data_IF_041825483938
#
_entry.id   IF_041825483938
#
_cell.length_a   1.000
_cell.length_b   1.000
_cell.length_c   1.000
_cell.angle_alpha   90.00
_cell.angle_beta   90.00
_cell.angle_gamma   90.00
#
_symmetry.space_group_name_H-M   'P 1'
#
loop_
_entity.id
_entity.type
_entity.pdbx_description
1 polymer ?
#
# COMPACT_ATOMS: atom_id res chain seq x y z
N UNK A 1 -10.22 -1.60 25.80
CA UNK A 1 -12.00 -2.32 25.74
C UNK A 1 -11.20 -3.65 27.06
N UNK A 2 -12.33 -3.71 27.90
CA UNK A 2 -12.02 -4.25 28.94
C UNK A 2 -13.26 -5.09 28.72
N UNK A 3 -13.30 -6.82 28.94
CA UNK A 3 -14.27 -7.57 28.96
C UNK A 3 -15.50 -7.24 29.36
N UNK A 4 -16.60 -8.12 28.91
CA UNK A 4 -17.60 -8.29 30.39
C UNK A 4 -17.49 -9.54 30.93
N UNK A 5 -18.04 -9.83 31.96
CA UNK A 5 -17.89 -11.29 32.97
C UNK A 5 -17.86 -12.23 31.86
N UNK A 6 -18.28 -12.14 30.95
CA UNK A 6 -18.47 -13.50 29.96
C UNK A 6 -17.90 -13.33 28.84
N UNK A 7 -17.36 -12.29 28.05
CA UNK A 7 -16.00 -12.04 27.45
C UNK A 7 -14.61 -12.27 28.33
N UNK A 8 -14.94 -12.31 29.09
CA UNK A 8 -13.18 -12.59 30.02
C UNK A 8 -12.84 -13.72 29.89
N UNK A 9 -14.08 -15.05 29.75
CA UNK A 9 -13.12 -16.18 30.00
C UNK A 9 -13.61 -17.21 28.33
N UNK A 10 -13.71 -16.30 27.62
CA UNK A 10 -13.81 -16.58 26.10
C UNK A 10 -13.39 -15.53 24.99
N UNK A 11 -13.02 -15.71 24.52
CA UNK A 11 -11.81 -15.26 23.35
C UNK A 11 -13.08 -14.43 22.33
N UNK A 12 -13.03 -15.58 21.45
CA UNK A 12 -14.25 -15.41 20.61
C UNK A 12 -15.37 -14.18 20.80
N UNK A 13 -16.16 -14.57 22.01
CA UNK A 13 -17.43 -13.78 22.67
C UNK A 13 -16.88 -12.39 22.64
N UNK A 14 -15.26 -12.03 23.05
CA UNK A 14 -14.87 -11.05 23.91
C UNK A 14 -15.07 -10.41 21.84
N UNK A 15 -14.52 -10.85 21.56
CA UNK A 15 -14.32 -10.93 19.70
C UNK A 15 -15.40 -9.54 19.37
N UNK A 16 -16.74 -10.60 19.29
CA UNK A 16 -18.05 -10.13 18.94
C UNK A 16 -18.72 -9.31 19.38
N UNK A 17 -18.16 -9.17 21.24
CA UNK A 17 -18.67 -8.22 21.95
C UNK A 17 -17.98 -6.90 21.27
N UNK A 18 -17.02 -7.09 20.73
CA UNK A 18 -16.36 -5.21 20.83
C UNK A 18 -15.79 -4.79 19.18
N UNK A 19 -16.58 -5.83 17.96
CA UNK A 19 -16.96 -5.40 16.86
C UNK A 19 -17.65 -4.58 16.32
N UNK A 20 -18.53 -4.18 16.97
CA UNK A 20 -19.43 -2.79 16.70
C UNK A 20 -18.26 -1.56 17.09
N UNK A 21 -18.06 -1.89 18.04
CA UNK A 21 -16.73 -0.77 18.79
C UNK A 21 -15.97 -0.33 18.14
N UNK A 22 -15.08 -1.79 17.35
CA UNK A 22 -13.82 -1.92 17.19
C UNK A 22 -14.51 -0.70 15.60
N UNK A 23 -15.39 -1.62 14.64
CA UNK A 23 -16.02 -1.09 13.69
C UNK A 23 -16.13 1.03 13.88
N UNK A 24 -17.07 1.18 14.67
CA UNK A 24 -17.38 2.60 14.55
C UNK A 24 -16.38 3.41 14.72
N UNK A 25 -15.20 2.94 15.70
CA UNK A 25 -14.28 3.39 16.10
C UNK A 25 -13.27 3.59 14.93
N UNK A 26 -12.54 2.55 13.74
CA UNK A 26 -12.64 3.00 12.44
C UNK A 26 -13.22 3.63 11.51
N UNK A 27 -14.42 3.70 11.67
CA UNK A 27 -15.16 4.75 10.73
C UNK A 27 -14.97 6.03 11.37
N UNK A 28 -15.05 6.90 12.16
CA UNK A 28 -14.78 7.86 13.14
C UNK A 28 -13.56 8.49 12.44
N UNK A 29 -12.70 7.27 12.43
CA UNK A 29 -11.31 8.03 12.46
C UNK A 29 -11.07 7.83 11.12
N UNK A 30 -11.43 7.00 10.30
CA UNK A 30 -10.76 7.28 8.38
C UNK A 30 -12.38 8.22 7.90
N UNK A 31 -12.81 8.44 8.49
CA UNK A 31 -13.59 10.15 7.78
C UNK A 31 -13.09 11.42 8.66
N UNK A 32 -12.52 11.09 9.69
CA UNK A 32 -11.74 12.31 9.62
C UNK A 32 -10.83 12.55 8.98
N UNK A 33 -9.80 11.70 9.08
CA UNK A 33 -8.53 11.44 8.29
C UNK A 33 -8.12 11.04 7.13
N UNK A 34 -8.97 10.69 6.31
CA UNK A 34 -9.13 10.26 5.18
C UNK A 34 -8.55 8.69 4.80
N UNK A 35 -7.86 8.37 5.21
CA UNK A 35 -6.72 7.19 5.35
C UNK A 35 -5.97 6.51 6.67
N UNK A 36 -6.42 5.60 7.10
CA UNK A 36 -5.69 5.59 8.25
C UNK A 36 -4.80 4.12 8.21
N UNK A 37 -4.50 3.86 9.30
CA UNK A 37 -3.59 2.34 9.29
C UNK A 37 -3.94 2.27 10.89
N UNK A 38 -4.17 0.88 11.11
CA UNK A 38 -4.78 0.19 12.23
C UNK A 38 -4.14 -1.22 12.37
N UNK A 39 -4.12 -1.63 13.65
CA UNK A 39 -3.63 -3.19 14.37
C UNK A 39 -4.73 -2.84 15.45
N UNK A 40 -4.68 -4.41 16.35
CA UNK A 40 -5.42 -4.59 17.83
C UNK A 40 -4.39 -5.44 18.11
N UNK A 41 -4.58 -5.37 19.37
CA UNK A 41 -3.69 -5.58 20.19
C UNK A 41 -4.38 -5.77 21.51
N UNK A 42 -4.16 -7.32 21.68
CA UNK A 42 -4.93 -8.43 22.83
C UNK A 42 -3.87 -8.48 23.93
N UNK A 43 -3.95 -7.95 25.64
CA UNK A 43 -3.74 -8.66 26.48
C UNK A 43 -4.07 -9.74 27.12
N UNK A 44 -3.51 -10.86 27.32
CA UNK A 44 -4.44 -12.09 27.54
C UNK A 44 -2.95 -12.93 28.49
N UNK A 45 -4.12 -13.23 29.66
CA UNK A 45 -3.45 -13.85 30.94
C UNK A 45 -3.25 -15.38 30.04
N UNK A 46 -2.28 -16.40 30.43
CA UNK A 46 -2.35 -17.30 30.81
C UNK A 46 -1.76 -18.17 32.31
N UNK A 47 -2.27 -19.31 32.34
CA UNK A 47 -2.10 -20.08 33.79
C UNK A 47 -1.41 -21.11 33.39
N UNK A 48 -0.80 -21.93 34.59
CA UNK A 48 0.23 -23.40 34.13
C UNK A 48 0.10 -23.99 35.77
N UNK A 49 -0.36 -24.92 36.40
CA UNK A 49 0.37 -25.79 37.35
C UNK A 49 1.51 -26.28 37.39
N UNK A 50 2.25 -25.74 38.53
CA UNK A 50 3.55 -26.30 38.64
C UNK A 50 3.70 -27.43 39.28
N UNK A 51 4.59 -28.26 39.38
CA UNK A 51 4.91 -29.78 40.19
C UNK A 51 4.53 -29.85 41.70
N UNK A 52 4.67 -28.06 42.40
CA UNK A 52 4.57 -27.90 43.78
C UNK A 52 2.86 -27.55 43.78
N UNK A 53 2.45 -27.78 42.51
CA UNK A 53 0.77 -27.58 43.35
C UNK A 53 0.65 -25.89 43.06
N UNK A 54 1.51 -24.87 42.39
CA UNK A 54 1.28 -23.37 42.82
C UNK A 54 1.25 -23.44 41.22
N UNK A 55 0.25 -21.89 41.51
CA UNK A 55 -0.18 -21.61 39.70
C UNK A 55 0.94 -19.98 39.36
N UNK A 56 1.58 -20.69 37.97
CA UNK A 56 2.16 -20.05 37.78
C UNK A 56 1.27 -18.77 36.65
N UNK A 57 1.45 -17.53 36.91
CA UNK A 57 0.66 -16.87 35.45
C UNK A 57 2.02 -15.93 34.73
N UNK A 58 1.35 -15.87 33.06
CA UNK A 58 1.88 -14.72 32.20
C UNK A 58 0.74 -13.88 31.78
N UNK A 59 1.65 -12.95 31.09
CA UNK A 59 0.11 -12.14 30.01
C UNK A 59 0.45 -11.33 28.98
N UNK A 60 1.43 -12.15 27.97
CA UNK A 60 1.45 -12.08 26.73
C UNK A 60 0.41 -11.01 26.06
N UNK A 61 1.18 -10.63 24.67
CA UNK A 61 0.06 -9.97 24.00
C UNK A 61 0.38 -10.18 23.03
N UNK A 62 -1.07 -9.96 22.41
CA UNK A 62 -1.02 -10.90 20.93
C UNK A 62 -1.64 -9.32 20.30
N UNK A 63 -0.98 -9.51 18.80
CA UNK A 63 -1.30 -8.66 17.90
C UNK A 63 -1.92 -8.98 16.41
N UNK A 64 -2.59 -8.10 15.86
CA UNK A 64 -2.59 -8.75 14.62
C UNK A 64 -2.22 -7.88 13.58
N UNK A 65 -2.17 -8.02 12.04
CA UNK A 65 -1.32 -7.80 11.00
C UNK A 65 -2.05 -6.15 11.15
N UNK A 66 -0.96 -4.94 10.37
CA UNK A 66 -1.46 -3.88 10.19
C UNK A 66 -2.40 -3.86 9.19
N UNK A 67 -3.16 -3.33 9.16
CA UNK A 67 -4.48 -2.99 8.24
C UNK A 67 -4.39 -1.38 7.80
N UNK A 68 -4.55 -1.08 6.08
CA UNK A 68 -4.67 0.38 5.38
C UNK A 68 -6.12 0.20 5.55
N UNK A 69 -6.92 1.45 6.06
CA UNK A 69 -8.15 1.52 5.04
C UNK A 69 -7.59 2.93 4.25
N UNK A 70 -8.70 2.92 3.29
CA UNK A 70 -8.85 4.00 2.28
C UNK A 70 -10.32 4.48 2.31
N UNK A 71 -11.06 3.39 2.32
CA UNK A 71 -12.63 3.67 2.14
C UNK A 71 -13.58 2.08 3.03
N UNK A 72 -14.71 2.82 3.54
CA UNK A 72 -15.75 2.07 4.45
C UNK A 72 -16.27 0.45 4.13
N UNK A 73 -15.75 0.28 2.83
CA UNK A 73 -16.40 -1.35 1.79
C UNK A 73 -15.91 -2.25 2.82
N UNK A 74 -14.85 -2.19 2.89
CA UNK A 74 -13.84 -3.57 4.18
C UNK A 74 -13.96 -3.80 5.35
N UNK A 75 -14.01 -2.51 5.90
CA UNK A 75 -13.92 -2.63 6.96
C UNK A 75 -14.35 -4.18 8.05
N UNK A 76 -15.77 -4.38 7.67
CA UNK A 76 -16.22 -5.33 8.52
C UNK A 76 -15.08 -6.87 8.02
N UNK A 77 -14.54 -7.04 7.21
CA UNK A 77 -13.86 -7.88 6.57
C UNK A 77 -12.30 -7.99 7.15
N UNK A 78 -12.01 -6.36 7.00
CA UNK A 78 -10.53 -6.48 7.83
C UNK A 78 -10.35 -6.77 9.45
N UNK A 79 -11.14 -6.43 9.60
CA UNK A 79 -12.07 -6.90 11.22
C UNK A 79 -11.75 -8.47 11.67
N UNK A 80 -12.59 -8.84 10.76
CA UNK A 80 -12.02 -10.00 10.71
C UNK A 80 -10.83 -11.64 10.85
N UNK A 81 -10.30 -10.49 9.60
CA UNK A 81 -9.01 -10.80 9.23
C UNK A 81 -7.83 -10.81 10.69
N UNK A 82 -8.14 -9.75 11.27
CA UNK A 82 -7.16 -8.93 12.11
C UNK A 82 -8.16 -9.95 14.03
N UNK A 83 -8.24 -10.61 13.57
CA UNK A 83 -9.61 -11.46 15.00
C UNK A 83 -8.74 -12.55 14.21
N UNK A 84 -8.58 -13.47 13.29
CA UNK A 84 -8.25 -14.31 12.68
C UNK A 84 -6.65 -14.73 13.00
N UNK A 85 -6.04 -13.56 12.63
CA UNK A 85 -4.32 -13.53 13.00
C UNK A 85 -3.85 -13.45 14.62
N UNK A 86 -5.31 -13.18 15.74
CA UNK A 86 -4.74 -13.01 16.97
C UNK A 86 -5.05 -14.16 17.86
N UNK A 87 -6.08 -15.14 16.97
CA UNK A 87 -6.31 -16.36 17.12
C UNK A 87 -4.89 -17.66 16.88
N UNK A 88 -4.30 -17.25 15.55
CA UNK A 88 -3.43 -18.11 15.04
C UNK A 88 -2.13 -17.73 15.78
N UNK A 89 -1.97 -16.82 15.86
CA UNK A 89 -0.74 -16.23 17.50
C UNK A 89 -1.11 -17.00 18.52
N UNK A 90 -2.37 -16.87 18.97
CA UNK A 90 -2.37 -17.58 20.41
C UNK A 90 -2.60 -19.15 20.25
N UNK A 91 -3.16 -19.62 19.25
CA UNK A 91 -2.99 -21.39 18.84
C UNK A 91 -1.33 -21.88 19.16
N UNK A 92 -0.51 -20.61 18.12
CA UNK A 92 0.82 -21.12 18.28
C UNK A 92 1.20 -21.13 19.51
N UNK A 93 0.77 -19.90 20.38
CA UNK A 93 1.71 -20.14 21.37
C UNK A 93 1.25 -20.83 22.51
N UNK A 94 0.32 -21.43 22.55
CA UNK A 94 -0.56 -22.62 22.88
C UNK A 94 0.42 -23.89 22.53
N UNK A 95 0.87 -23.99 21.26
CA UNK A 95 1.38 -25.09 20.46
C UNK A 95 2.92 -25.36 21.14
N UNK A 96 3.06 -24.44 21.14
CA UNK A 96 4.79 -24.25 21.94
C UNK A 96 5.27 -24.12 23.08
N UNK A 97 3.78 -23.50 23.74
CA UNK A 97 3.59 -23.63 25.76
C UNK A 97 3.85 -24.90 26.56
N UNK A 98 5.04 -25.35 27.00
CA UNK A 98 4.83 -26.36 27.80
C UNK A 98 3.73 -26.14 29.20
N UNK A 99 2.83 -26.59 28.77
CA UNK A 99 1.43 -26.78 29.43
C UNK A 99 0.81 -25.03 29.82
N UNK A 100 0.72 -24.16 28.85
CA UNK A 100 0.09 -22.98 29.66
C UNK A 100 -1.39 -23.26 28.78
N UNK A 101 -1.89 -22.95 29.81
CA UNK A 101 -4.00 -23.00 29.11
C UNK A 101 -4.15 -20.95 29.26
N UNK A 102 -5.35 -21.16 28.57
CA UNK A 102 -5.75 -19.83 28.61
C UNK A 102 -6.38 -19.75 29.91
N UNK A 103 -6.05 -18.16 30.12
CA UNK A 103 -6.71 -18.36 31.56
C UNK A 103 -8.16 -17.03 31.14
N UNK A 104 -7.30 -15.71 30.52
CA UNK A 104 -8.27 -14.50 30.55
C UNK A 104 -8.16 -13.94 30.08
N UNK A 105 -8.76 -13.27 29.23
CA UNK A 105 -8.55 -11.86 28.68
C UNK A 105 -8.54 -10.57 29.54
N UNK A 106 -7.61 -9.99 29.39
CA UNK A 106 -7.53 -8.94 30.44
C UNK A 106 -7.63 -7.63 30.21
N UNK A 107 -7.52 -7.22 28.16
CA UNK A 107 -7.95 -5.86 27.14
C UNK A 107 -7.16 -6.02 26.26
N UNK A 108 -8.10 -5.32 25.49
CA UNK A 108 -7.94 -4.96 24.10
C UNK A 108 -7.87 -3.50 23.47
N UNK A 109 -6.73 -3.03 22.66
CA UNK A 109 -6.49 -2.07 21.83
C UNK A 109 -6.51 -1.16 20.95
N UNK A 110 -7.08 -1.10 20.17
CA UNK A 110 -7.30 -0.37 18.99
C UNK A 110 -6.11 0.85 18.93
N UNK A 111 -5.23 0.33 18.05
CA UNK A 111 -3.96 1.52 17.57
C UNK A 111 -4.30 2.04 16.10
N UNK A 112 -4.95 3.27 16.30
CA UNK A 112 -4.84 3.73 14.70
C UNK A 112 -3.90 5.05 14.04
N UNK A 113 -3.56 4.98 13.74
CA UNK A 113 -2.78 6.24 13.12
C UNK A 113 -3.17 6.64 11.69
N UNK A 114 -2.96 7.88 11.06
CA UNK A 114 -3.04 8.51 10.20
C UNK A 114 -2.05 8.13 9.38
N UNK A 115 -2.52 7.52 7.96
CA UNK A 115 -1.40 6.74 7.14
C UNK A 115 -1.38 7.76 5.90
N UNK A 116 -0.47 7.90 6.57
CA UNK A 116 0.56 8.65 4.98
C UNK A 116 1.55 7.82 4.54
N UNK A 117 0.97 7.39 3.10
CA UNK A 117 2.22 6.46 2.27
C UNK A 117 3.48 7.03 1.98
N UNK A 118 4.18 6.26 2.74
CA UNK A 118 5.77 6.42 2.71
C UNK A 118 6.21 6.40 1.17
N UNK A 119 5.82 7.75 0.94
CA UNK A 119 6.95 8.78 0.28
C UNK A 119 5.74 9.95 -0.23
N UNK A 120 6.30 11.48 0.75
CA UNK A 120 5.98 12.76 -0.83
C UNK A 120 6.49 12.50 -1.77
N UNK A 121 8.00 11.75 -2.19
CA UNK A 121 8.22 11.19 -3.45
C UNK A 121 7.98 10.00 -3.87
N UNK A 122 7.31 9.62 -4.92
CA UNK A 122 7.34 8.18 -5.64
C UNK A 122 8.73 8.61 -6.20
N UNK A 123 9.40 9.59 -6.52
CA UNK A 123 10.98 9.29 -7.07
C UNK A 123 11.74 7.67 -6.97
N UNK A 124 12.22 6.63 -7.48
CA UNK A 124 12.75 5.83 -7.44
C UNK A 124 13.84 6.31 -8.34
N UNK A 125 15.46 6.10 -7.95
CA UNK A 125 16.63 6.15 -8.67
C UNK A 125 16.76 4.90 -9.70
N UNK A 126 16.72 5.04 -10.99
CA UNK A 126 17.22 3.93 -12.01
C UNK A 126 18.17 2.94 -11.64
N UNK A 127 18.08 2.12 -12.07
CA UNK A 127 18.80 1.03 -12.06
C UNK A 127 19.99 1.54 -12.72
N UNK A 128 21.17 0.96 -12.20
CA UNK A 128 22.95 1.52 -12.72
C UNK A 128 22.96 1.31 -14.23
N UNK A 129 22.41 0.36 -14.58
CA UNK A 129 22.36 -0.23 -16.17
C UNK A 129 21.56 1.07 -16.91
N UNK A 130 19.97 1.01 -16.62
CA UNK A 130 19.49 1.92 -17.36
C UNK A 130 19.89 3.09 -17.10
N UNK A 131 20.56 3.92 -16.24
CA UNK A 131 20.87 5.14 -16.01
C UNK A 131 22.16 5.50 -16.88
N UNK A 132 23.05 4.73 -17.68
CA UNK A 132 24.27 4.30 -18.10
C UNK A 132 23.61 4.81 -19.45
N UNK A 133 22.53 3.78 -19.84
CA UNK A 133 21.94 3.89 -21.41
C UNK A 133 21.41 5.84 -21.53
N UNK A 134 21.31 6.20 -20.87
CA UNK A 134 20.69 7.87 -20.84
C UNK A 134 19.58 7.49 -22.00
N UNK A 135 18.34 7.12 -21.87
CA UNK A 135 16.93 6.33 -22.36
C UNK A 135 15.64 6.71 -21.78
N UNK A 136 16.36 7.42 -20.67
CA UNK A 136 14.93 7.12 -19.49
C UNK A 136 15.34 8.68 -19.39
N UNK A 137 14.18 9.55 -19.21
CA UNK A 137 13.95 10.13 -18.67
C UNK A 137 12.75 10.18 -17.03
N UNK A 138 14.03 10.06 -15.70
CA UNK A 138 13.64 9.67 -14.51
C UNK A 138 13.14 11.19 -13.84
N UNK A 139 11.77 11.46 -13.86
CA UNK A 139 11.40 13.02 -13.25
C UNK A 139 11.39 13.22 -11.83
N UNK A 140 12.35 13.61 -10.68
CA UNK A 140 12.59 13.66 -9.39
C UNK A 140 11.04 14.59 -9.11
N UNK A 141 10.11 14.02 -8.79
CA UNK A 141 9.20 14.38 -8.22
C UNK A 141 8.82 13.80 -6.85
N UNK A 142 8.31 15.21 -5.70
CA UNK A 142 8.07 14.87 -4.87
C UNK A 142 6.64 15.09 -4.33
N UNK A 143 6.11 14.44 -5.10
CA UNK A 143 4.70 13.70 -5.03
C UNK A 143 4.38 12.66 -5.83
N UNK A 144 2.67 11.98 -5.74
CA UNK A 144 2.75 10.45 -6.44
C UNK A 144 2.07 11.06 -7.76
N UNK A 145 2.66 12.15 -8.48
CA UNK A 145 2.16 12.32 -9.88
C UNK A 145 3.34 11.90 -10.96
N UNK A 146 4.19 11.15 -10.54
CA UNK A 146 5.18 10.64 -11.52
C UNK A 146 5.01 10.02 -12.90
N UNK A 147 3.59 9.47 -13.41
CA UNK A 147 2.78 9.22 -14.53
C UNK A 147 2.52 10.44 -15.09
N UNK A 148 1.56 11.77 -14.51
CA UNK A 148 1.34 12.80 -15.33
C UNK A 148 2.91 13.50 -15.57
N UNK A 149 3.98 13.60 -14.87
CA UNK A 149 4.86 14.31 -15.21
C UNK A 149 5.79 13.70 -16.16
N UNK A 150 5.74 12.31 -16.12
CA UNK A 150 6.38 11.37 -17.72
C UNK A 150 5.75 11.33 -18.57
N UNK A 151 4.59 11.55 -18.60
CA UNK A 151 3.69 12.01 -19.85
C UNK A 151 3.47 13.46 -20.67
N UNK A 152 3.60 14.42 -19.44
CA UNK A 152 3.97 15.91 -19.93
C UNK A 152 5.62 16.15 -20.24
N UNK A 153 6.35 15.52 -19.69
CA UNK A 153 7.40 15.11 -20.56
C UNK A 153 7.37 14.65 -22.01
N UNK A 154 6.79 13.63 -22.50
CA UNK A 154 6.58 13.05 -23.59
C UNK A 154 6.19 14.40 -24.42
N UNK A 155 5.04 15.05 -23.92
CA UNK A 155 4.26 16.08 -24.94
C UNK A 155 5.08 17.25 -25.13
N UNK A 156 6.10 17.61 -23.99
CA UNK A 156 6.31 18.59 -23.96
C UNK A 156 7.86 18.65 -23.86
N UNK A 157 8.77 17.92 -24.70
CA UNK A 157 10.27 18.03 -24.62
C UNK A 157 10.75 19.27 -23.92
N UNK A 158 11.46 18.73 -23.07
CA UNK A 158 12.57 20.47 -22.63
C UNK A 158 14.45 19.69 -22.97
N UNK A 159 15.16 20.63 -23.23
CA UNK A 159 16.60 20.09 -23.74
C UNK A 159 17.08 20.19 -22.34
N UNK A 160 17.27 20.75 -21.23
CA UNK A 160 17.88 21.16 -20.35
C UNK A 160 16.82 20.55 -18.99
N UNK A 161 17.53 20.01 -18.20
CA UNK A 161 16.99 19.85 -16.97
C UNK A 161 15.55 19.16 -16.89
N UNK A 162 15.18 18.67 -17.94
CA UNK A 162 14.35 17.54 -18.04
C UNK A 162 13.59 16.35 -17.07
N UNK A 163 14.78 16.62 -16.14
CA UNK A 163 14.19 15.32 -14.51
C UNK A 163 13.62 16.21 -13.82
N UNK A 164 13.48 17.33 -13.96
CA UNK A 164 13.07 18.31 -12.83
C UNK A 164 11.14 18.50 -13.33
N UNK A 165 10.66 18.46 -12.23
CA UNK A 165 8.84 18.76 -12.56
C UNK A 165 8.81 20.47 -13.14
N UNK A 166 9.84 20.93 -12.11
CA UNK A 166 9.33 22.61 -12.16
C UNK A 166 8.73 23.11 -14.28
N UNK A 167 9.36 22.57 -14.93
CA UNK A 167 9.04 23.16 -16.52
C UNK A 167 7.87 22.03 -16.88
N UNK A 168 7.14 21.29 -16.12
CA UNK A 168 6.27 20.90 -16.42
C UNK A 168 4.81 21.38 -15.79
N UNK A 169 4.83 22.01 -14.89
CA UNK A 169 4.00 22.75 -13.78
C UNK A 169 2.80 23.07 -14.21
N UNK A 170 3.16 24.22 -14.83
CA UNK A 170 2.13 24.86 -15.83
C UNK A 170 0.98 24.20 -16.54
N UNK A 171 1.52 22.72 -17.29
CA UNK A 171 1.14 21.95 -18.36
C UNK A 171 0.09 20.69 -17.22
N UNK A 172 0.44 21.21 -16.15
CA UNK A 172 -0.32 20.02 -15.02
C UNK A 172 -1.76 19.66 -15.96
N UNK A 173 -2.59 20.66 -15.92
CA UNK A 173 -4.45 20.66 -16.31
C UNK A 173 -4.15 20.21 -17.62
N UNK A 174 -2.98 19.92 -18.46
CA UNK A 174 -3.21 19.45 -19.97
C UNK A 174 -3.54 17.68 -19.74
N UNK A 175 -3.34 16.89 -18.70
CA UNK A 175 -3.41 15.89 -18.69
C UNK A 175 -4.93 15.39 -17.98
N UNK A 176 -6.04 14.93 -18.49
CA UNK A 176 -7.15 15.06 -17.78
C UNK A 176 -6.81 13.38 -17.48
N UNK A 177 -6.96 13.54 -16.06
CA UNK A 177 -7.25 11.74 -15.27
C UNK A 177 -8.48 11.31 -15.27
N UNK A 178 -9.59 11.98 -15.23
CA UNK A 178 -10.66 11.80 -14.86
C UNK A 178 -11.28 11.20 -13.95
N UNK A 179 -11.68 9.84 -13.51
CA UNK A 179 -12.00 9.24 -12.19
C UNK A 179 -11.06 8.66 -11.46
N UNK A 180 -9.49 8.71 -12.13
CA UNK A 180 -8.28 7.78 -11.68
C UNK A 180 -7.52 8.66 -11.09
N UNK A 181 -7.33 8.29 -9.96
CA UNK A 181 -6.08 9.05 -8.67
C UNK A 181 -4.85 8.80 -8.64
N UNK A 182 -3.94 9.59 -8.56
CA UNK A 182 -2.42 9.06 -8.49
C UNK A 182 -2.12 8.60 -7.07
N UNK A 183 -1.53 7.42 -7.02
CA UNK A 183 -0.99 7.04 -8.13
C UNK A 183 -1.11 6.25 -9.24
N UNK A 184 -1.13 6.43 -10.80
CA UNK A 184 -1.59 5.56 -11.54
C UNK A 184 -1.11 4.16 -11.88
N UNK A 185 -1.63 3.10 -11.32
CA UNK A 185 -1.46 1.88 -11.83
C UNK A 185 -1.57 1.69 -13.34
N UNK A 186 -0.69 0.47 -14.00
CA UNK A 186 -0.77 0.64 -15.16
C UNK A 186 -2.19 -0.24 -15.88
N UNK A 187 -3.11 -0.51 -14.93
CA UNK A 187 -4.42 -1.43 -15.53
C UNK A 187 -5.10 -0.03 -15.74
N UNK A 188 -5.25 0.94 -15.17
CA UNK A 188 -5.76 2.21 -15.09
C UNK A 188 -5.27 3.06 -16.12
N UNK A 189 -4.19 2.67 -17.60
CA UNK A 189 -4.19 3.61 -18.34
C UNK A 189 -4.60 3.97 -19.48
N UNK A 190 -5.16 2.75 -19.69
CA UNK A 190 -6.57 2.66 -20.53
C UNK A 190 -7.43 3.38 -20.77
N UNK A 191 -7.85 4.22 -19.31
CA UNK A 191 -9.14 5.02 -19.13
C UNK A 191 -8.12 6.78 -19.88
N UNK A 192 -7.29 6.74 -18.93
CA UNK A 192 -6.36 7.93 -19.00
C UNK A 192 -5.91 8.34 -20.47
N UNK A 193 -5.29 6.79 -21.44
CA UNK A 193 -5.05 7.02 -22.57
C UNK A 193 -6.35 7.54 -23.54
N UNK A 194 -7.32 6.71 -23.26
CA UNK A 194 -8.96 7.11 -23.88
C UNK A 194 -9.33 8.72 -23.86
N UNK A 195 -8.93 9.08 -22.86
CA UNK A 195 -9.40 10.55 -22.35
C UNK A 195 -9.10 11.58 -22.97
N UNK A 196 -7.61 11.30 -23.04
CA UNK A 196 -6.42 12.32 -23.87
C UNK A 196 -6.28 12.21 -25.29
N UNK A 197 -6.68 10.99 -26.18
CA UNK A 197 -6.60 10.83 -27.30
C UNK A 197 -5.00 10.22 -27.66
N UNK A 198 -4.25 9.55 -26.39
CA UNK A 198 -3.19 9.67 -26.46
C UNK A 198 -2.61 7.96 -27.14
N UNK A 199 -1.60 7.57 -27.19
CA UNK A 199 -1.21 6.08 -27.13
C UNK A 199 0.10 6.21 -26.42
N UNK A 200 -0.40 5.09 -25.33
CA UNK A 200 0.93 4.70 -24.33
C UNK A 200 1.20 3.06 -24.00
N UNK A 201 2.36 2.94 -23.98
CA UNK A 201 2.94 1.85 -23.96
C UNK A 201 3.71 1.54 -22.44
N UNK A 202 3.76 1.32 -21.65
CA UNK A 202 4.08 0.31 -20.40
C UNK A 202 4.72 -0.34 -20.28
N UNK A 203 6.25 -0.31 -19.66
CA UNK A 203 7.00 -1.06 -19.73
C UNK A 203 7.58 -1.37 -18.05
N UNK A 204 7.74 -2.69 -17.35
CA UNK A 204 8.56 -2.61 -16.49
C UNK A 204 9.65 -3.02 -16.60
N UNK A 205 10.71 -3.66 -15.85
CA UNK A 205 11.74 -4.19 -15.59
C UNK A 205 12.16 -4.90 -14.07
N UNK A 206 12.83 -5.92 -14.42
CA UNK A 206 13.14 -6.55 -13.38
C UNK A 206 13.95 -7.66 -13.97
N UNK A 207 14.96 -8.22 -13.44
CA UNK A 207 16.51 -9.17 -13.82
C UNK A 207 17.16 -8.66 -14.80
N UNK A 208 17.33 -6.99 -15.62
CA UNK A 208 17.97 -6.47 -16.22
C UNK A 208 16.81 -6.84 -17.68
N UNK A 209 15.83 -7.31 -17.63
CA UNK A 209 15.20 -7.63 -18.98
C UNK A 209 13.98 -6.50 -18.52
N UNK A 210 13.23 -6.11 -19.89
CA UNK A 210 12.08 -5.44 -20.13
C UNK A 210 10.97 -6.47 -20.38
N UNK A 211 9.56 -5.79 -19.55
CA UNK A 211 8.83 -6.91 -20.13
C UNK A 211 7.55 -5.95 -20.38
N UNK A 212 6.37 -6.37 -21.63
CA UNK A 212 5.14 -5.25 -21.42
C UNK A 212 4.47 -5.34 -20.45
N UNK A 213 3.61 -4.35 -19.36
CA UNK A 213 2.84 -4.20 -18.48
C UNK A 213 1.37 -3.63 -19.23
N UNK A 214 1.82 -2.94 -20.01
CA UNK A 214 0.41 -2.54 -21.14
C UNK A 214 0.96 -2.20 -22.20
N UNK A 215 0.37 -2.49 -23.65
CA UNK A 215 0.45 -2.15 -24.56
C UNK A 215 -0.57 -1.42 -25.18
N UNK A 216 -0.30 -0.32 -25.97
CA UNK A 216 -1.77 0.48 -26.56
C UNK A 216 -2.02 -0.27 -27.85
N UNK A 217 -3.64 -0.44 -28.38
CA UNK A 217 -4.36 -0.65 -29.26
C UNK A 217 -4.17 0.12 -30.40
N UNK A 218 -3.67 1.09 -29.84
CA UNK A 218 -4.10 2.51 -31.15
C UNK A 218 -3.15 2.62 -31.99
N UNK A 219 -3.18 2.83 -33.72
CA UNK A 219 -2.70 2.92 -34.49
C UNK A 219 -2.61 4.89 -34.57
N UNK A 220 -1.82 5.01 -35.87
CA UNK A 220 -1.32 6.01 -36.11
C UNK A 220 -1.34 7.43 -35.36
N UNK A 221 -1.23 7.36 -34.08
CA UNK A 221 -0.91 8.22 -33.20
C UNK A 221 0.70 8.06 -32.49
N UNK A 222 1.41 9.17 -32.49
CA UNK A 222 2.67 8.96 -31.64
C UNK A 222 2.98 8.61 -30.19
N UNK A 223 3.41 7.25 -30.11
CA UNK A 223 3.41 6.35 -29.02
C UNK A 223 4.36 7.11 -28.06
N UNK A 224 3.64 7.38 -26.81
CA UNK A 224 4.68 7.40 -25.14
C UNK A 224 4.98 6.19 -25.04
N UNK A 225 6.22 5.99 -24.63
CA UNK A 225 6.78 4.65 -23.78
C UNK A 225 6.87 5.06 -22.76
N UNK A 226 6.42 4.57 -21.71
CA UNK A 226 6.63 4.85 -20.10
C UNK A 226 7.33 3.48 -19.94
N UNK A 227 8.34 3.89 -18.61
CA UNK A 227 8.70 2.90 -17.86
C UNK A 227 8.60 2.57 -16.82
N UNK A 228 7.99 1.73 -15.89
CA UNK A 228 7.56 1.19 -14.49
C UNK A 228 8.34 0.94 -13.33
N UNK A 229 8.82 1.31 -12.60
CA UNK A 229 9.86 0.58 -11.78
C UNK A 229 9.13 0.70 -10.57
N UNK A 230 9.78 -0.56 -9.79
CA UNK A 230 8.88 -0.57 -8.02
C UNK A 230 10.45 -0.95 -7.33
N UNK A 231 10.25 -0.75 -6.32
CA UNK A 231 11.42 -0.63 -5.56
C UNK A 231 10.67 -0.97 -3.71
N UNK A 232 10.71 -2.72 -3.51
CA UNK A 232 10.31 -2.85 -2.30
C UNK A 232 8.61 -2.06 -2.96
N UNK A 233 7.49 -1.35 -1.73
CA UNK A 233 6.48 -1.10 -2.20
C UNK A 233 6.21 0.49 -3.18
N UNK A 234 6.93 0.72 -3.35
CA UNK A 234 7.37 2.19 -4.42
C UNK A 234 6.86 1.71 -5.91
N UNK A 235 6.53 2.67 -6.59
CA UNK A 235 6.18 2.63 -7.47
C UNK A 235 6.49 3.73 -8.58
N UNK A 236 7.11 3.71 -9.33
CA UNK A 236 7.69 5.00 -10.39
C UNK A 236 7.61 4.79 -11.73
N UNK A 237 7.36 6.15 -12.44
CA UNK A 237 7.00 6.37 -13.72
C UNK A 237 8.55 7.52 -14.09
N UNK A 238 8.79 6.34 -15.27
CA UNK A 238 9.78 7.15 -16.00
C UNK A 238 9.24 7.63 -17.65
N UNK A 239 9.88 8.27 -18.35
CA UNK A 239 9.86 8.32 -20.02
C UNK A 239 10.72 7.60 -20.78
N UNK A 240 10.74 6.67 -21.52
CA UNK A 240 11.66 6.20 -22.34
C UNK A 240 11.78 7.21 -23.14
N UNK A 241 12.51 7.62 -23.83
CA UNK A 241 13.17 8.72 -25.12
C UNK A 241 12.41 8.02 -26.27
N UNK A 242 12.54 8.67 -26.91
CA UNK A 242 12.56 8.12 -28.49
C UNK A 242 14.45 8.54 -29.15
N UNK A 243 14.60 7.75 -29.45
CA UNK A 243 16.17 7.68 -29.85
C UNK A 243 15.74 8.91 -31.15
N UNK A 244 16.56 10.07 -31.46
CA UNK A 244 16.70 10.67 -32.51
C UNK A 244 17.84 9.95 -33.37
N UNK A 245 17.87 9.07 -34.10
CA UNK A 245 18.46 8.19 -35.24
C UNK A 245 19.41 6.95 -34.41
N UNK A 246 18.41 6.06 -34.96
CA UNK A 246 18.61 4.83 -36.18
C UNK A 246 17.84 3.98 -36.13
N UNK A 247 17.77 3.64 -37.82
CA UNK A 247 16.90 2.53 -38.70
C UNK A 247 17.12 0.91 -37.71
N UNK A 248 16.19 0.36 -37.29
CA UNK A 248 15.49 -0.52 -37.22
C UNK A 248 15.39 -0.97 -39.10
#
# INVERSE_FOLDING_TARGET
MTPTPAGKWDLLLFFEEFRPQIHDMIVDELQEKRAIKWYCVSKIRFSRETPEEDVEYCTPYFRSKVVIELDTSMIGDHIEQAFDNIEESLDEYLKKGSGWVFDSVIHMELKTATYHPLAPSSYIPLPSKLAAKKAVINIKNTDQKCFVWSVLAALHPVGKKSERVSPYVSMEQELRLGKVTCPVQPCKVPIIENLNNLRINVFGFEDDEMFPLYISKREDIQVINLLYITQGNDKHYCLIKKYESSPW
#
